data_IF_486015012075
#
_entry.id   IF_486015012075
#
_cell.length_a   1.000
_cell.length_b   1.000
_cell.length_c   1.000
_cell.angle_alpha   90.00
_cell.angle_beta   90.00
_cell.angle_gamma   90.00
#
_symmetry.space_group_name_H-M   'P 1'
#
loop_
_entity.id
_entity.type
_entity.pdbx_description
1 polymer ?
#
# COMPACT_ATOMS: atom_id res chain seq x y z
N UNK A 1 26.27 17.03 -16.77
CA UNK A 1 25.10 16.91 -16.70
C UNK A 1 24.80 17.53 -15.06
N UNK A 2 23.93 18.85 -15.65
CA UNK A 2 23.23 19.89 -13.88
C UNK A 2 22.11 18.96 -13.75
N UNK A 3 22.00 18.38 -12.86
CA UNK A 3 20.82 17.94 -11.76
C UNK A 3 20.43 19.24 -11.06
N UNK A 4 19.38 20.25 -12.20
CA UNK A 4 18.53 21.07 -11.22
C UNK A 4 17.64 20.46 -10.38
N UNK A 5 17.82 20.76 -8.95
CA UNK A 5 17.32 20.39 -8.01
C UNK A 5 15.72 21.38 -7.74
N UNK A 6 15.10 20.81 -8.40
CA UNK A 6 13.68 21.42 -8.74
C UNK A 6 13.56 21.01 -7.36
N UNK A 7 13.21 21.92 -6.30
CA UNK A 7 12.52 21.72 -5.36
C UNK A 7 11.80 21.74 -5.35
N UNK A 8 11.13 20.74 -4.39
CA UNK A 8 9.40 20.18 -3.90
C UNK A 8 9.00 21.67 -3.20
N UNK A 9 8.26 22.65 -3.92
CA UNK A 9 7.12 23.60 -3.25
C UNK A 9 6.43 22.84 -2.58
N UNK A 10 6.43 22.77 -1.11
CA UNK A 10 6.10 22.21 -0.31
C UNK A 10 4.82 23.40 -0.22
N UNK A 11 3.84 23.24 -0.93
CA UNK A 11 2.36 23.98 -0.66
C UNK A 11 2.01 24.27 1.08
N UNK A 12 2.25 25.70 1.09
CA UNK A 12 2.22 26.06 3.08
C UNK A 12 0.31 25.72 3.33
N UNK A 13 -0.18 25.07 2.85
CA UNK A 13 -1.71 24.38 3.16
C UNK A 13 -0.99 23.92 4.46
N UNK A 14 -1.39 24.69 5.47
CA UNK A 14 -1.55 23.81 7.12
C UNK A 14 -1.97 22.41 7.34
N UNK A 15 -1.51 21.82 8.08
CA UNK A 15 -1.72 20.26 7.84
C UNK A 15 -3.10 19.92 8.01
N UNK A 16 -4.10 20.81 8.87
CA UNK A 16 -5.39 21.02 8.54
C UNK A 16 -6.20 20.71 7.62
N UNK A 17 -5.78 21.41 6.49
CA UNK A 17 -6.46 21.13 5.02
C UNK A 17 -6.08 20.07 4.59
N UNK A 18 -5.29 18.99 4.52
CA UNK A 18 -4.83 18.09 3.45
C UNK A 18 -5.52 16.72 4.62
N UNK A 19 -5.88 17.06 5.67
CA UNK A 19 -6.27 15.83 6.37
C UNK A 19 -7.94 15.26 6.39
N UNK A 20 -8.42 16.32 5.71
CA UNK A 20 -10.26 15.10 4.74
C UNK A 20 -9.53 14.77 3.83
N UNK A 21 -9.14 14.99 3.07
CA UNK A 21 -8.33 14.22 1.94
C UNK A 21 -7.24 13.00 2.18
N UNK A 22 -6.83 12.87 3.49
CA UNK A 22 -5.85 11.51 4.06
C UNK A 22 -7.17 10.71 4.54
N UNK A 23 -8.10 10.89 5.32
CA UNK A 23 -9.54 10.30 5.85
C UNK A 23 -10.00 9.99 4.83
N UNK A 24 -10.64 10.41 3.69
CA UNK A 24 -11.32 9.53 2.53
C UNK A 24 -10.55 8.76 2.14
N UNK A 25 -9.21 8.65 1.40
CA UNK A 25 -8.47 8.15 1.20
C UNK A 25 -8.20 6.19 1.84
N UNK A 26 -8.00 7.07 2.96
CA UNK A 26 -7.54 5.94 4.50
C UNK A 26 -8.96 5.28 3.98
N UNK A 27 -10.68 5.87 4.78
CA UNK A 27 -11.50 4.96 4.86
C UNK A 27 -11.70 4.10 3.20
N UNK A 28 -11.38 4.44 2.16
CA UNK A 28 -11.73 3.87 0.91
C UNK A 28 -10.11 2.67 0.60
N UNK A 29 -9.31 2.89 1.25
CA UNK A 29 -8.53 1.93 1.12
C UNK A 29 -9.25 0.52 2.15
N UNK A 30 -9.42 1.37 3.39
CA UNK A 30 -9.90 0.01 4.44
C UNK A 30 -10.83 -0.58 3.61
N UNK A 31 -12.01 0.21 2.91
CA UNK A 31 -13.11 -0.73 2.66
C UNK A 31 -12.51 -2.04 1.38
N UNK A 32 -12.15 -0.99 0.46
CA UNK A 32 -11.43 -2.00 -0.34
C UNK A 32 -10.42 -2.97 0.09
N UNK A 33 -9.64 -3.42 1.04
CA UNK A 33 -8.97 -3.56 1.35
C UNK A 33 -7.34 -3.55 0.47
N UNK A 34 -7.31 -2.29 -0.77
CA UNK A 34 -6.12 -2.60 -1.58
C UNK A 34 -5.07 -2.08 -1.06
N UNK A 35 -4.67 -1.50 -0.30
CA UNK A 35 -3.47 -0.69 0.52
C UNK A 35 -3.76 0.92 0.12
N UNK A 36 -3.22 1.71 0.96
CA UNK A 36 -3.42 2.74 0.51
C UNK A 36 -2.16 3.49 -0.70
N UNK A 37 -1.30 2.67 -0.76
CA UNK A 37 -0.46 3.17 -2.65
C UNK A 37 -0.90 3.23 -3.57
N UNK A 38 -2.42 2.56 -3.72
CA UNK A 38 -2.90 2.52 -4.84
C UNK A 38 -3.34 4.33 -5.22
N UNK A 39 -3.74 4.94 -3.97
CA UNK A 39 -4.29 6.05 -4.07
C UNK A 39 -3.18 7.17 -4.01
N UNK A 40 -1.82 6.98 -3.00
CA UNK A 40 -1.57 8.00 -2.39
C UNK A 40 -0.40 8.46 -3.45
N UNK A 41 -0.01 7.28 -4.13
CA UNK A 41 1.37 7.44 -5.32
C UNK A 41 1.01 8.16 -6.40
N UNK A 42 -0.40 8.11 -7.46
CA UNK A 42 -0.59 8.61 -7.97
C UNK A 42 -1.06 10.42 -7.96
N UNK A 43 -1.58 10.69 -6.70
CA UNK A 43 -1.86 11.90 -5.77
C UNK A 43 -0.60 12.55 -6.10
N UNK A 44 0.53 11.60 -5.08
CA UNK A 44 1.77 12.35 -5.17
C UNK A 44 2.85 13.04 -6.16
N UNK A 45 2.41 11.81 -7.12
CA UNK A 45 3.36 12.22 -8.33
C UNK A 45 2.78 13.33 -9.17
N UNK A 46 1.19 13.57 -9.36
CA UNK A 46 0.31 14.66 -9.51
C UNK A 46 1.09 15.76 -9.01
N UNK A 47 1.21 16.04 -7.85
CA UNK A 47 1.79 16.98 -6.72
C UNK A 47 3.69 17.08 -7.50
N UNK A 48 3.55 16.39 -7.98
CA UNK A 48 5.42 16.52 -8.81
C UNK A 48 6.39 16.06 -7.72
N UNK A 49 5.92 14.78 -6.65
CA UNK A 49 7.13 13.97 -6.24
C UNK A 49 7.75 13.00 -6.68
N UNK A 50 8.96 12.42 -6.81
CA UNK A 50 9.73 11.01 -7.46
C UNK A 50 9.15 10.17 -7.39
N UNK A 51 9.23 9.19 -8.01
CA UNK A 51 8.54 7.57 -8.13
C UNK A 51 9.12 7.09 -6.68
N UNK A 52 10.15 7.31 -6.60
CA UNK A 52 10.72 6.66 -5.11
C UNK A 52 10.00 7.22 -3.58
N UNK A 53 9.99 8.55 -3.69
CA UNK A 53 9.12 9.34 -2.73
C UNK A 53 7.90 9.30 -2.42
N UNK A 54 7.46 9.23 -3.64
CA UNK A 54 5.56 8.83 -3.45
C UNK A 54 5.83 7.60 -3.00
N UNK A 55 6.58 5.95 -3.71
CA UNK A 55 6.33 5.25 -2.93
C UNK A 55 7.00 4.69 -1.59
N UNK A 56 7.88 5.86 -0.96
CA UNK A 56 8.40 5.45 0.27
C UNK A 56 7.40 6.20 1.08
N UNK A 57 6.74 6.94 0.66
CA UNK A 57 5.32 7.59 1.75
C UNK A 57 4.19 7.31 1.57
N UNK A 58 4.23 6.18 0.68
CA UNK A 58 2.85 4.91 0.41
C UNK A 58 2.82 4.14 1.48
N UNK A 59 3.87 3.50 1.68
CA UNK A 59 3.47 2.34 2.74
C UNK A 59 3.76 2.36 4.17
N UNK A 60 3.97 3.05 4.69
CA UNK A 60 4.25 2.94 6.61
C UNK A 60 2.51 3.16 6.71
N UNK A 61 1.44 3.60 5.76
CA UNK A 61 0.03 3.52 6.10
C UNK A 61 0.00 2.29 6.38
N UNK A 62 0.09 1.13 5.98
CA UNK A 62 -0.19 -0.57 5.87
C UNK A 62 -0.26 -0.85 7.01
N UNK A 63 1.39 -0.67 7.94
CA UNK A 63 1.74 -1.00 9.37
C UNK A 63 -0.04 -0.74 10.26
N UNK A 64 -0.02 0.71 10.59
CA UNK A 64 -1.08 0.43 11.41
C UNK A 64 -2.35 0.26 10.97
N UNK A 65 -2.92 -0.12 9.93
CA UNK A 65 -4.10 -1.15 9.32
C UNK A 65 -3.53 -2.58 9.72
N UNK A 66 -2.46 -2.51 9.35
CA UNK A 66 -2.71 -4.43 9.80
C UNK A 66 -2.37 -4.52 11.17
N UNK A 67 -1.79 -3.55 11.78
CA UNK A 67 -2.31 -3.81 13.12
C UNK A 67 -3.42 -4.08 13.62
N UNK A 68 -4.33 -2.80 13.16
CA UNK A 68 -5.66 -2.89 13.95
C UNK A 68 -6.68 -3.87 13.44
N UNK A 69 -6.35 -4.06 11.83
CA UNK A 69 -7.65 -5.07 11.67
C UNK A 69 -6.77 -6.58 12.27
N UNK A 70 -5.25 -7.02 12.53
CA UNK A 70 -5.46 -8.28 13.42
C UNK A 70 -5.86 -8.08 15.04
N UNK A 71 -5.36 -7.32 15.34
CA UNK A 71 -5.96 -6.90 16.67
C UNK A 71 -7.56 -6.93 16.74
N UNK A 72 -8.48 -6.60 16.05
CA UNK A 72 -9.94 -6.65 15.83
C UNK A 72 -10.41 -8.20 15.42
N UNK A 73 -9.30 -8.73 14.48
CA UNK A 73 -10.04 -10.51 14.54
C UNK A 73 -9.47 -10.88 15.67
N UNK A 74 -8.00 -10.99 16.55
CA UNK A 74 -8.14 -11.15 17.60
C UNK A 74 -8.79 -11.27 18.74
N UNK A 75 -9.29 -9.75 19.24
CA UNK A 75 -10.27 -10.14 19.79
C UNK A 75 -11.89 -10.30 19.48
N UNK A 76 -12.15 -10.78 18.42
CA UNK A 76 -13.30 -11.10 17.90
C UNK A 76 -13.31 -12.79 18.26
N UNK A 77 -12.49 -12.95 18.23
CA UNK A 77 -12.08 -14.60 18.44
C UNK A 77 -11.57 -14.91 19.47
N UNK A 78 -11.57 -13.91 20.55
CA UNK A 78 -11.71 -14.40 22.01
C UNK A 78 -13.22 -13.92 22.39
N UNK A 79 -13.80 -13.01 22.41
CA UNK A 79 -15.41 -12.54 22.42
C UNK A 79 -16.22 -14.15 21.26
N UNK A 80 -16.12 -14.82 20.72
CA UNK A 80 -16.95 -15.30 20.44
C UNK A 80 -16.12 -17.49 20.99
N UNK A 81 -14.83 -17.07 21.88
CA UNK A 81 -14.68 -18.27 21.62
C UNK A 81 -14.07 -19.50 21.04
N UNK A 82 -13.49 -18.52 19.64
CA UNK A 82 -13.49 -19.32 18.05
C UNK A 82 -12.14 -20.29 18.71
N UNK A 83 -11.90 -21.92 18.72
CA UNK A 83 -10.95 -21.89 18.43
C UNK A 83 -11.17 -23.06 17.28
N UNK A 84 -9.96 -23.05 16.42
CA UNK A 84 -10.00 -23.67 15.05
C UNK A 84 -9.01 -24.90 15.00
N UNK A 85 -8.17 -25.22 16.35
CA UNK A 85 -7.43 -25.52 16.31
C UNK A 85 -5.95 -25.42 16.15
N UNK A 86 -5.38 -26.69 16.36
CA UNK A 86 -3.32 -26.60 16.14
C UNK A 86 -2.92 -25.59 14.92
N UNK A 87 -2.34 -24.70 15.42
CA UNK A 87 -1.86 -23.63 14.13
C UNK A 87 -2.49 -22.23 13.78
N UNK A 88 -3.98 -22.27 14.25
CA UNK A 88 -4.65 -21.02 14.55
C UNK A 88 -4.63 -20.04 15.97
N UNK A 89 -4.05 -18.68 16.13
CA UNK A 89 -4.28 -17.70 16.67
C UNK A 89 -5.62 -17.27 16.62
N UNK A 90 -6.62 -17.81 16.96
CA UNK A 90 -7.98 -17.38 17.01
C UNK A 90 -8.27 -17.32 15.57
N UNK A 91 -8.78 -16.45 15.23
CA UNK A 91 -8.83 -16.46 13.30
C UNK A 91 -7.57 -16.34 12.78
N UNK A 92 -6.25 -16.26 13.04
CA UNK A 92 -5.34 -15.85 12.63
C UNK A 92 -4.50 -16.93 12.24
N UNK A 93 -4.09 -17.41 11.18
CA UNK A 93 -3.96 -18.75 10.34
C UNK A 93 -2.14 -18.47 10.70
N UNK A 94 -1.68 -18.84 11.44
CA UNK A 94 0.30 -18.70 11.79
C UNK A 94 0.78 -18.68 10.44
N UNK A 95 0.93 -20.16 10.17
CA UNK A 95 1.77 -20.42 9.12
C UNK A 95 1.65 -20.20 7.76
N UNK A 96 0.08 -19.47 7.38
CA UNK A 96 0.12 -19.18 6.58
C UNK A 96 0.49 -17.71 6.50
N UNK A 97 0.29 -16.91 7.28
CA UNK A 97 1.09 -15.46 7.64
C UNK A 97 2.94 -15.50 7.68
N UNK A 98 3.42 -17.01 7.91
CA UNK A 98 4.55 -17.02 8.05
C UNK A 98 5.05 -17.03 6.62
N UNK A 99 4.16 -17.81 5.89
CA UNK A 99 4.49 -18.50 4.01
C UNK A 99 4.53 -16.81 3.25
N UNK A 100 3.04 -15.86 3.95
CA UNK A 100 3.20 -15.13 2.93
C UNK A 100 4.35 -13.77 3.28
N UNK A 101 4.89 -13.87 4.50
CA UNK A 101 6.21 -12.83 5.41
C UNK A 101 7.42 -13.29 4.47
N UNK A 102 7.82 -14.60 4.12
CA UNK A 102 8.26 -15.17 3.54
C UNK A 102 8.40 -14.75 1.76
N UNK A 103 7.23 -15.01 1.57
CA UNK A 103 6.83 -15.08 -0.42
C UNK A 103 7.15 -13.39 -0.28
N UNK A 104 6.61 -12.84 0.05
CA UNK A 104 6.41 -11.35 0.26
C UNK A 104 7.70 -10.52 0.15
N UNK A 105 8.68 -10.98 1.19
CA UNK A 105 10.02 -11.16 1.31
C UNK A 105 11.03 -10.79 -0.12
N UNK A 106 11.09 -12.31 -0.55
CA UNK A 106 11.27 -13.01 -1.67
C UNK A 106 10.97 -11.85 -2.84
N UNK A 107 9.57 -11.39 -2.86
CA UNK A 107 9.06 -11.03 -3.85
C UNK A 107 9.57 -9.43 -4.52
N UNK A 108 9.56 -8.99 -2.55
CA UNK A 108 10.14 -7.69 -2.72
C UNK A 108 11.67 -7.17 -3.41
N UNK A 109 12.59 -8.70 -3.10
CA UNK A 109 13.58 -8.59 -3.28
C UNK A 109 14.00 -8.50 -5.00
N UNK A 110 13.06 -9.71 -5.30
CA UNK A 110 13.10 -9.48 -6.64
C UNK A 110 12.53 -8.87 -7.56
N UNK A 111 11.58 -7.75 -7.42
CA UNK A 111 10.54 -6.74 -7.48
C UNK A 111 11.99 -5.43 -7.29
N UNK A 112 12.93 -5.70 -6.67
CA UNK A 112 13.73 -4.41 -6.45
C UNK A 112 15.20 -4.74 -7.25
N UNK A 113 15.63 -5.93 -7.96
CA UNK A 113 16.55 -6.53 -8.34
C UNK A 113 16.19 -5.82 -9.94
N UNK A 114 14.85 -5.95 -10.33
CA UNK A 114 14.34 -5.62 -11.73
C UNK A 114 13.78 -3.89 -11.73
N UNK A 115 14.20 -3.23 -10.32
CA UNK A 115 13.46 -1.75 -10.71
C UNK A 115 15.00 -1.29 -11.20
N UNK A 116 16.03 -1.05 -11.34
CA UNK A 116 17.24 -0.72 -11.57
C UNK A 116 17.56 -0.45 -13.35
N UNK A 117 16.72 -1.65 -14.47
CA UNK A 117 16.13 -1.55 -15.44
C UNK A 117 15.27 -1.05 -16.12
N UNK A 118 14.50 -0.07 -15.18
CA UNK A 118 13.17 0.36 -15.70
C UNK A 118 13.65 2.52 -15.56
N UNK A 119 13.59 2.76 -16.80
CA UNK A 119 13.62 3.94 -17.06
C UNK A 119 12.06 5.07 -15.94
N UNK A 120 12.46 5.98 -16.10
CA UNK A 120 11.49 6.70 -14.70
C UNK A 120 10.45 7.30 -15.60
N UNK A 121 10.20 6.84 -16.90
CA UNK A 121 9.03 7.35 -17.74
C UNK A 121 8.13 5.97 -17.94
N UNK A 122 8.78 5.24 -18.21
CA UNK A 122 7.89 3.63 -18.78
C UNK A 122 7.43 2.96 -17.38
N UNK A 123 7.70 3.41 -16.23
CA UNK A 123 7.44 2.74 -14.44
C UNK A 123 6.00 4.30 -14.52
N UNK A 124 5.97 5.56 -14.71
CA UNK A 124 5.01 6.41 -14.76
C UNK A 124 3.91 6.14 -15.70
N UNK A 125 3.95 4.96 -16.40
CA UNK A 125 3.47 4.30 -17.20
C UNK A 125 2.56 3.28 -17.45
N UNK A 126 3.41 2.20 -16.46
CA UNK A 126 2.71 0.97 -16.38
C UNK A 126 1.91 0.84 -15.53
N UNK A 127 2.60 1.38 -13.83
CA UNK A 127 1.62 1.70 -12.78
C UNK A 127 -0.19 1.96 -13.48
N UNK A 128 -0.49 2.76 -14.17
CA UNK A 128 -2.02 2.84 -14.08
C UNK A 128 -2.71 1.98 -15.03
N UNK A 129 -1.87 1.74 -16.09
CA UNK A 129 -2.07 0.56 -16.81
C UNK A 129 -2.37 -0.61 -16.14
N UNK A 130 -1.34 -1.00 -15.38
CA UNK A 130 -1.63 -2.48 -14.60
C UNK A 130 -2.95 -2.06 -13.55
N UNK A 131 -3.31 -0.98 -13.33
CA UNK A 131 -4.29 -0.62 -12.58
C UNK A 131 -6.03 -1.05 -13.12
N UNK A 132 -5.85 -0.22 -14.29
CA UNK A 132 -6.53 -0.18 -15.63
C UNK A 132 -6.97 -2.02 -15.72
N UNK A 133 -6.05 -2.45 -16.20
CA UNK A 133 -6.43 -3.86 -16.33
C UNK A 133 -6.48 -4.94 -15.25
N UNK A 134 -6.29 -4.60 -14.16
CA UNK A 134 -6.78 -4.94 -12.66
C UNK A 134 -9.08 -4.71 -12.77
N UNK A 135 -8.82 -3.59 -13.31
CA UNK A 135 -10.20 -3.19 -13.07
C UNK A 135 -10.92 -3.81 -13.76
N UNK A 136 -10.15 -3.91 -15.18
CA UNK A 136 -11.18 -4.43 -16.29
C UNK A 136 -11.26 -6.05 -16.08
N UNK A 137 -9.92 -6.77 -15.36
CA UNK A 137 -10.77 -7.71 -14.87
C UNK A 137 -11.86 -8.30 -13.71
N UNK A 138 -11.88 -7.23 -12.95
CA UNK A 138 -12.64 -7.16 -12.11
C UNK A 138 -14.12 -6.91 -12.34
N UNK A 139 -14.27 -6.33 -13.38
CA UNK A 139 -15.49 -5.93 -14.15
C UNK A 139 -15.94 -7.40 -15.18
N UNK A 140 -15.01 -8.15 -15.56
CA UNK A 140 -15.84 -8.96 -16.23
C UNK A 140 -15.80 -10.49 -15.97
N UNK A 141 -15.31 -10.61 -14.17
CA UNK A 141 -15.64 -11.52 -13.51
C UNK A 141 -16.34 -11.52 -13.02
#
# INVERSE_FOLDING_TARGET
MKTESTGIQLSRGGIFADTPIGVVIGAVAAFLGVGGSVMTVPLMRRRGASMIQAAAFANPLTLPMAITGTLTYFYFAIDKHIDLGSGFLGMIYIKGALILIVTSWLGIRFASLLMPYLSDKRHAQSYPLLLLVVLAVMLLV
#
